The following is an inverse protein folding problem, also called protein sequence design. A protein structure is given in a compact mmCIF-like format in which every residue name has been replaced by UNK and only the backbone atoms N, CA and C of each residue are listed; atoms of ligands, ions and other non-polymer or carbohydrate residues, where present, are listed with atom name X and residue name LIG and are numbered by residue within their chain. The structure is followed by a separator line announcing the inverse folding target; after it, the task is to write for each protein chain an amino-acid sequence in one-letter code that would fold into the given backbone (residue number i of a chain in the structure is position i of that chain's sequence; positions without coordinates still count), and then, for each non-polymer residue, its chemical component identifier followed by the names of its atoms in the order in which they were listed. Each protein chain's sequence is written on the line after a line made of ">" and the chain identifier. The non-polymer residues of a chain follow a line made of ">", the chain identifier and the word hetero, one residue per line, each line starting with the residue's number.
data_IF_709354417379
#
_entry.id   IF_709354417379
#
_cell.length_a   1.000
_cell.length_b   1.000
_cell.length_c   1.000
_cell.angle_alpha   90.00
_cell.angle_beta   90.00
_cell.angle_gamma   90.00
#
_symmetry.space_group_name_H-M   'P 1'
#
loop_
_entity.id
_entity.type
_entity.pdbx_description
1 polymer ?
#
# COMPACT_ATOMS: atom_id res chain seq x y z
N UNK A 1 -38.15 -6.23 -3.71
CA UNK A 1 -36.48 -7.13 -3.10
C UNK A 1 -35.22 -5.59 -3.17
N UNK A 2 -35.43 -5.20 -1.86
CA UNK A 2 -34.09 -4.49 -1.93
C UNK A 2 -32.63 -4.66 -2.78
N UNK A 3 -32.01 -3.90 -3.30
CA UNK A 3 -30.63 -4.82 -3.79
C UNK A 3 -29.86 -5.28 -3.47
N UNK A 4 -29.87 -5.34 -1.94
CA UNK A 4 -29.01 -5.97 -0.65
C UNK A 4 -29.74 -7.15 -0.50
N UNK A 5 -29.22 -8.40 -0.78
CA UNK A 5 -29.75 -9.55 -0.13
C UNK A 5 -28.34 -9.93 0.29
N UNK A 6 -27.77 -9.32 1.35
CA UNK A 6 -26.37 -9.42 1.73
C UNK A 6 -26.81 -10.43 3.13
N UNK A 7 -25.96 -11.58 3.73
CA UNK A 7 -25.65 -12.08 5.02
C UNK A 7 -24.53 -11.47 5.42
N UNK A 8 -24.61 -11.08 6.47
CA UNK A 8 -23.76 -10.12 7.60
C UNK A 8 -22.20 -10.87 8.15
N UNK A 9 -22.88 -12.18 8.12
CA UNK A 9 -21.72 -13.20 8.52
C UNK A 9 -21.20 -13.87 7.72
N UNK A 10 -21.39 -13.73 6.32
CA UNK A 10 -20.75 -14.00 5.00
C UNK A 10 -20.14 -12.80 4.52
N UNK A 11 -20.35 -11.74 4.80
CA UNK A 11 -19.25 -10.16 4.75
C UNK A 11 -18.14 -10.05 5.90
N UNK A 12 -18.69 -10.40 6.82
CA UNK A 12 -17.67 -10.77 7.90
C UNK A 12 -16.86 -11.78 7.71
N UNK A 13 -16.86 -13.54 7.67
CA UNK A 13 -15.75 -13.44 6.88
C UNK A 13 -15.14 -13.69 5.63
N UNK A 14 -15.59 -13.05 5.08
CA UNK A 14 -14.60 -12.67 3.47
C UNK A 14 -14.04 -11.58 4.03
N UNK A 15 -14.50 -10.49 4.65
CA UNK A 15 -13.63 -9.68 4.95
C UNK A 15 -12.46 -10.02 6.24
N UNK A 16 -12.49 -10.82 6.92
CA UNK A 16 -11.68 -11.42 8.10
C UNK A 16 -10.42 -12.22 7.11
N UNK A 17 -10.70 -12.82 5.88
CA UNK A 17 -9.85 -13.70 5.11
C UNK A 17 -8.67 -12.55 4.80
N UNK A 18 -9.43 -11.76 4.03
CA UNK A 18 -8.82 -10.60 3.40
C UNK A 18 -7.73 -9.85 4.31
N UNK A 19 -8.13 -10.01 5.96
CA UNK A 19 -7.47 -9.14 6.67
C UNK A 19 -5.91 -9.93 7.21
N UNK A 20 -6.50 -11.46 7.28
CA UNK A 20 -5.70 -12.14 7.42
C UNK A 20 -4.57 -12.38 5.85
N UNK A 21 -5.31 -11.80 4.71
CA UNK A 21 -4.16 -11.84 3.54
C UNK A 21 -3.13 -10.21 3.79
N UNK A 22 -3.62 -9.40 4.31
CA UNK A 22 -3.15 -8.37 4.38
C UNK A 22 -1.77 -8.46 5.44
N UNK A 23 -2.25 -9.32 6.24
CA UNK A 23 -1.42 -9.17 7.61
C UNK A 23 0.02 -10.36 7.27
N UNK A 24 -0.48 -11.41 6.47
CA UNK A 24 0.64 -12.02 5.60
C UNK A 24 1.35 -11.31 4.57
N UNK A 25 0.88 -10.36 3.55
CA UNK A 25 1.52 -9.09 2.67
C UNK A 25 2.26 -8.61 4.05
N UNK A 26 2.07 -8.28 4.88
CA UNK A 26 2.75 -7.21 5.68
C UNK A 26 4.13 -7.83 6.16
N UNK A 27 3.71 -9.43 6.27
CA UNK A 27 4.78 -9.89 6.82
C UNK A 27 5.99 -10.03 5.54
N UNK A 28 5.14 -10.11 4.45
CA UNK A 28 6.37 -10.05 3.05
C UNK A 28 6.98 -9.38 2.57
N UNK A 29 6.47 -8.51 2.60
CA UNK A 29 6.52 -6.52 2.72
C UNK A 29 8.14 -6.39 3.70
N UNK A 30 8.01 -7.19 4.31
CA UNK A 30 9.04 -6.77 5.83
C UNK A 30 10.15 -7.77 5.82
N UNK A 31 10.19 -9.22 4.99
CA UNK A 31 10.67 -10.22 4.60
C UNK A 31 11.12 -9.84 3.23
N UNK A 32 10.95 -9.30 2.41
CA UNK A 32 11.48 -8.66 1.21
C UNK A 32 12.66 -7.24 1.27
N UNK A 33 12.26 -6.59 1.98
CA UNK A 33 13.38 -5.51 2.93
C UNK A 33 14.15 -6.24 3.11
N UNK A 34 14.35 -7.07 3.94
CA UNK A 34 15.55 -7.69 4.70
C UNK A 34 16.19 -8.53 3.65
N UNK A 35 15.37 -9.18 2.85
CA UNK A 35 16.17 -9.67 1.54
C UNK A 35 17.28 -9.10 0.47
N UNK A 36 16.09 -7.98 0.19
CA UNK A 36 16.95 -6.64 -0.49
C UNK A 36 17.86 -6.38 -0.13
N UNK A 37 18.06 -5.84 1.66
CA UNK A 37 19.22 -5.19 1.79
C UNK A 37 20.40 -6.10 1.65
N UNK A 38 20.24 -7.49 2.64
CA UNK A 38 20.86 -9.11 2.22
C UNK A 38 21.26 -9.17 0.89
N UNK A 39 20.77 -8.91 0.12
CA UNK A 39 21.35 -8.94 -1.66
C UNK A 39 22.05 -7.69 -1.68
N UNK A 40 21.93 -7.05 -1.71
CA UNK A 40 22.66 -5.38 -2.28
C UNK A 40 24.04 -5.89 -1.32
N UNK A 41 23.93 -5.28 0.07
CA UNK A 41 25.09 -6.21 0.65
C UNK A 41 26.23 -7.41 0.30
N UNK A 42 25.77 -8.78 -0.08
CA UNK A 42 26.35 -9.28 -0.41
C UNK A 42 26.48 -9.37 -1.88
N UNK A 43 25.92 -8.45 -2.75
CA UNK A 43 26.44 -7.97 -3.86
C UNK A 43 27.96 -7.96 -4.88
N UNK A 44 28.55 -7.33 -3.47
CA UNK A 44 30.25 -6.53 -3.62
C UNK A 44 30.07 -5.64 -3.77
N UNK A 45 30.83 -4.83 -3.57
CA UNK A 45 30.74 -3.27 -3.66
C UNK A 45 31.88 -2.94 -5.03
N UNK A 46 31.92 -1.76 -5.76
CA UNK A 46 32.88 -2.00 -7.26
C UNK A 46 33.89 -1.00 -6.22
N UNK A 47 35.14 -1.69 -6.09
CA UNK A 47 36.50 -1.06 -5.90
C UNK A 47 36.71 0.17 -6.58
N UNK A 48 36.75 1.12 -6.56
CA UNK A 48 37.94 2.29 -6.98
C UNK A 48 39.38 2.11 -6.62
N UNK A 49 39.65 2.36 -7.48
CA UNK A 49 41.90 2.68 -7.21
C UNK A 49 42.00 3.34 -6.20
N UNK A 50 41.28 3.81 -5.12
CA UNK A 50 41.60 4.22 -3.75
C UNK A 50 40.69 3.70 -2.92
N UNK A 51 41.50 3.39 -1.54
CA UNK A 51 41.10 2.60 -0.44
C UNK A 51 40.23 3.91 0.23
N UNK A 52 38.92 4.00 -0.08
CA UNK A 52 37.69 4.89 0.64
C UNK A 52 36.76 3.58 0.72
N UNK A 53 35.90 4.64 1.45
CA UNK A 53 34.68 3.65 1.76
C UNK A 53 34.01 2.63 0.91
N UNK A 54 33.19 1.59 1.47
CA UNK A 54 32.82 0.61 0.60
C UNK A 54 31.55 1.49 -0.39
N UNK A 55 31.45 2.07 -1.42
CA UNK A 55 30.63 2.41 -2.34
C UNK A 55 29.35 1.17 -2.74
N UNK A 56 28.42 1.29 -2.30
CA UNK A 56 27.36 0.42 -3.00
C UNK A 56 27.83 -0.18 -4.18
N UNK A 57 28.08 -1.32 -4.99
CA UNK A 57 27.98 -2.02 -6.13
C UNK A 57 26.55 -1.62 -6.95
N UNK A 58 27.10 -1.96 -8.11
CA UNK A 58 26.09 -1.27 -9.11
C UNK A 58 24.72 -2.44 -9.28
N UNK A 59 24.87 -3.44 -8.45
CA UNK A 59 23.40 -4.02 -8.30
C UNK A 59 22.91 -3.98 -6.65
N UNK A 60 23.58 -2.92 -5.41
CA UNK A 60 22.90 -3.05 -4.72
C UNK A 60 22.46 -1.40 -5.08
N UNK A 61 22.65 -0.74 -6.15
CA UNK A 61 21.93 0.74 -6.61
C UNK A 61 20.89 0.21 -7.23
N UNK A 62 20.96 -0.74 -8.25
CA UNK A 62 19.89 -1.03 -8.89
C UNK A 62 18.14 -1.53 -7.87
N UNK A 63 19.07 -2.79 -7.13
CA UNK A 63 18.06 -3.37 -5.54
C UNK A 63 17.64 -2.13 -5.15
N UNK A 64 18.12 -1.13 -4.43
CA UNK A 64 17.34 0.38 -3.90
C UNK A 64 16.28 1.12 -5.23
N UNK A 65 16.91 1.05 -6.55
CA UNK A 65 15.80 1.76 -7.65
C UNK A 65 14.72 1.11 -7.68
N UNK A 66 14.85 -0.42 -7.77
CA UNK A 66 13.74 -0.98 -7.78
C UNK A 66 12.61 -1.21 -6.47
N UNK A 67 13.37 -1.25 -5.23
CA UNK A 67 12.42 -0.53 -4.25
C UNK A 67 11.54 0.33 -4.19
N UNK A 68 12.66 1.36 -4.53
CA UNK A 68 12.11 3.01 -4.91
C UNK A 68 10.92 2.85 -5.69
N UNK A 69 10.95 2.31 -6.76
CA UNK A 69 10.09 2.30 -7.74
C UNK A 69 8.87 1.24 -7.58
N UNK A 70 8.75 0.46 -6.91
CA UNK A 70 7.79 -0.22 -6.48
C UNK A 70 6.95 -0.40 -5.20
N UNK A 71 7.59 0.58 -4.12
CA UNK A 71 6.98 1.23 -2.66
C UNK A 71 5.88 1.16 -3.23
N UNK A 72 5.69 2.64 -4.05
CA UNK A 72 4.04 3.27 -4.27
C UNK A 72 2.88 2.16 -4.62
N UNK A 73 3.42 0.97 -4.99
CA UNK A 73 2.39 0.26 -5.74
C UNK A 73 2.15 -0.87 -4.29
N UNK A 74 2.94 -1.38 -3.58
CA UNK A 74 2.57 -2.08 -2.42
C UNK A 74 1.68 -1.22 -1.65
N UNK A 75 2.38 0.06 -1.08
CA UNK A 75 1.71 0.73 -0.48
C UNK A 75 0.05 0.98 -1.09
N UNK A 76 -0.06 1.13 -1.59
CA UNK A 76 -1.35 1.29 -2.95
C UNK A 76 -2.08 0.10 -2.52
N UNK A 77 -1.74 -1.03 -2.86
CA UNK A 77 -2.23 -2.41 -3.12
C UNK A 77 -3.10 -2.30 -1.29
N UNK A 78 -1.97 -2.36 -0.34
CA UNK A 78 -2.67 -2.44 0.85
C UNK A 78 -3.45 -1.39 1.14
N UNK A 79 -3.42 0.01 0.93
CA UNK A 79 -3.91 0.86 1.27
C UNK A 79 -5.88 0.78 0.21
N UNK A 80 -5.39 0.28 -0.68
CA UNK A 80 -7.10 0.13 -1.21
C UNK A 80 -7.74 -1.06 -0.51
N UNK A 81 -6.85 -2.76 -0.14
CA UNK A 81 -7.75 -3.59 0.55
C UNK A 81 -8.36 -3.22 1.49
N UNK A 82 -7.53 -2.66 2.56
CA UNK A 82 -7.69 -1.89 3.68
C UNK A 82 -9.53 -1.28 3.21
N UNK A 83 -9.57 -0.13 2.64
CA UNK A 83 -10.86 0.63 2.06
C UNK A 83 -11.99 -0.20 1.49
N UNK A 84 -11.34 -1.52 0.61
CA UNK A 84 -12.35 -2.10 0.66
C UNK A 84 -12.94 -2.82 1.32
N UNK A 85 -12.36 -3.15 2.28
CA UNK A 85 -12.99 -4.24 3.52
C UNK A 85 -13.46 -3.23 4.56
N UNK A 86 -12.94 -2.38 5.02
CA UNK A 86 -13.55 -1.31 5.95
C UNK A 86 -15.03 -0.88 5.00
N UNK A 87 -14.79 -0.23 3.76
CA UNK A 87 -16.07 -0.16 3.21
C UNK A 87 -17.40 -1.12 2.94
N UNK A 88 -17.05 -2.36 2.97
CA UNK A 88 -17.86 -3.48 3.38
C UNK A 88 -18.45 -3.54 4.61
N UNK A 89 -17.54 -3.70 5.57
CA UNK A 89 -18.21 -3.49 6.82
C UNK A 89 -18.96 -2.49 7.06
N UNK A 90 -18.37 -1.31 6.89
CA UNK A 90 -19.45 -0.04 7.22
C UNK A 90 -20.90 0.19 6.53
N UNK A 91 -20.70 -0.84 5.10
CA UNK A 91 -22.13 -0.83 4.36
C UNK A 91 -22.74 -1.63 4.75
N UNK A 92 -22.30 -2.71 5.22
CA UNK A 92 -23.10 -3.79 6.08
C UNK A 92 -24.16 -3.20 7.12
N UNK A 93 -22.81 -2.42 7.88
CA UNK A 93 -23.30 -2.22 9.70
C UNK A 93 -24.56 -1.28 9.12
N UNK A 94 -24.98 -0.21 8.10
CA UNK A 94 -25.97 0.43 7.72
C UNK A 94 -27.08 -0.22 7.25
N UNK A 95 -26.97 -1.52 6.44
CA UNK A 95 -27.82 -2.22 5.97
C UNK A 95 -28.54 -2.96 6.99
N UNK A 96 -27.88 -3.38 8.11
CA UNK A 96 -28.11 -4.03 9.29
C UNK A 96 -29.21 -3.36 10.13
N UNK A 97 -28.77 -1.57 10.41
CA UNK A 97 -29.18 -0.54 10.75
C UNK A 97 -30.78 -0.29 9.66
N UNK A 98 -30.94 -0.67 8.56
CA UNK A 98 -32.19 -0.31 8.00
C UNK A 98 -31.62 1.44 6.92
N UNK A 99 -30.79 1.67 6.99
CA UNK A 99 -30.05 3.10 6.50
C UNK A 99 -29.71 2.30 4.93
N UNK A 100 -30.79 1.73 4.15
CA UNK A 100 -29.94 1.28 3.07
C UNK A 100 -29.32 3.07 2.02
N UNK A 101 -29.51 4.29 1.93
CA UNK A 101 -28.85 5.41 1.22
C UNK A 101 -27.36 5.09 1.44
N UNK A 102 -27.54 5.22 3.14
CA UNK A 102 -25.84 5.21 3.74
C UNK A 102 -25.17 3.59 3.46
N UNK A 103 -25.89 2.84 3.31
CA UNK A 103 -25.04 1.83 2.92
C UNK A 103 -24.68 1.78 1.44
N UNK A 104 -25.04 2.47 0.32
CA UNK A 104 -25.10 2.53 -0.99
C UNK A 104 -23.93 3.44 -0.93
N UNK A 105 -24.01 4.57 -0.53
CA UNK A 105 -23.26 5.63 -0.43
C UNK A 105 -21.94 5.16 0.15
N UNK A 106 -21.64 4.60 1.11
CA UNK A 106 -20.37 3.77 2.07
C UNK A 106 -20.03 3.07 0.97
N UNK A 107 -20.62 2.12 0.04
CA UNK A 107 -20.09 1.20 -0.79
C UNK A 107 -19.38 2.22 -2.06
N UNK A 108 -20.31 2.80 -2.55
CA UNK A 108 -19.92 3.77 -3.63
C UNK A 108 -18.34 4.71 -3.05
N UNK A 109 -18.29 5.06 -2.11
CA UNK A 109 -17.47 5.78 -1.43
C UNK A 109 -15.97 4.74 -1.52
N UNK A 110 -16.41 3.61 -0.98
CA UNK A 110 -15.22 2.52 -0.74
C UNK A 110 -14.61 2.27 -2.72
N UNK A 111 -15.51 2.39 -3.56
CA UNK A 111 -14.70 2.23 -4.76
C UNK A 111 -13.65 3.71 -5.26
N UNK A 112 -13.51 4.65 -4.47
CA UNK A 112 -12.60 5.49 -5.07
C UNK A 112 -11.22 5.14 -4.16
N UNK A 113 -10.06 5.31 -5.63
CA UNK A 113 -8.63 5.10 -4.51
C UNK A 113 -8.52 5.94 -3.61
N UNK A 114 -7.56 4.80 -2.81
CA UNK A 114 -6.70 5.57 -2.07
C UNK A 114 -5.66 6.69 -2.29
N UNK A 115 -5.53 7.31 -1.47
CA UNK A 115 -4.63 8.58 -1.62
C UNK A 115 -3.14 8.24 -1.00
N UNK A 116 -1.77 7.48 -1.33
CA UNK A 116 -0.67 6.98 -0.95
C UNK A 116 0.46 8.14 -0.94
N UNK A 117 0.68 8.38 0.71
CA UNK A 117 1.87 9.42 0.47
C UNK A 117 3.13 8.30 0.59
N UNK A 118 4.09 9.03 -0.11
CA UNK A 118 5.60 7.74 0.28
C UNK A 118 6.11 8.60 1.41
N UNK A 119 6.39 7.76 2.44
CA UNK A 119 7.74 8.45 3.22
C UNK A 119 8.72 8.80 2.65
N UNK A 120 9.28 10.32 2.94
CA UNK A 120 10.54 10.48 2.66
C UNK A 120 10.36 11.58 1.08
N UNK A 121 9.37 11.89 1.07
CA UNK A 121 9.18 12.73 -0.39
C UNK A 121 8.18 13.86 0.34
N UNK A 122 9.21 14.68 0.58
CA UNK A 122 8.45 16.12 1.32
C UNK A 122 7.72 16.48 -0.17
N UNK A 123 6.56 17.14 0.77
CA UNK A 123 5.95 18.35 -0.45
C UNK A 123 6.21 19.00 -0.62
N UNK A 124 7.52 18.88 -2.37
CA UNK A 124 7.31 19.97 -2.92
C UNK A 124 6.08 20.59 -3.83
N UNK A 125 5.79 21.56 -3.19
CA UNK A 125 4.90 22.16 -3.42
C UNK A 125 5.55 23.35 -3.88
N UNK A 126 4.67 24.17 -5.08
CA UNK A 126 4.83 24.86 -6.11
C UNK A 126 6.22 26.09 -5.97
N UNK A 127 6.77 26.33 -6.69
CA UNK A 127 7.43 27.45 -7.16
C UNK A 127 6.84 27.81 -8.81
N UNK A 128 5.63 28.73 -8.52
CA UNK A 128 5.42 28.90 -9.75
C UNK A 128 4.81 30.16 -9.29
N UNK A 129 5.37 31.32 -10.56
CA UNK A 129 5.95 32.47 -10.14
C UNK A 129 6.91 33.34 -10.69
N UNK A 130 7.24 33.74 -11.91
CA UNK A 130 6.16 34.64 -12.56
C UNK A 130 6.52 35.83 -12.39
N UNK A 131 6.88 36.31 -13.80
CA UNK A 131 7.75 37.66 -13.89
C UNK A 131 7.08 38.87 -13.22
N UNK A 132 8.02 39.96 -13.41
CA UNK A 132 8.08 41.15 -13.32
C UNK A 132 9.14 41.78 -12.85
#
# INVERSE_FOLDING_TARGET
>A
MTGWDISSSGVQFVTSLVEDAMDDLAKDVKAYGTDVASAAESAGTISGAYCGAPETGAVGAALALFVEGTAKDVLFLGARAAKSVSGARTATGYYEGGALEMAATAQRNALAAPKVELPGKGSGEGREGGAE
#
